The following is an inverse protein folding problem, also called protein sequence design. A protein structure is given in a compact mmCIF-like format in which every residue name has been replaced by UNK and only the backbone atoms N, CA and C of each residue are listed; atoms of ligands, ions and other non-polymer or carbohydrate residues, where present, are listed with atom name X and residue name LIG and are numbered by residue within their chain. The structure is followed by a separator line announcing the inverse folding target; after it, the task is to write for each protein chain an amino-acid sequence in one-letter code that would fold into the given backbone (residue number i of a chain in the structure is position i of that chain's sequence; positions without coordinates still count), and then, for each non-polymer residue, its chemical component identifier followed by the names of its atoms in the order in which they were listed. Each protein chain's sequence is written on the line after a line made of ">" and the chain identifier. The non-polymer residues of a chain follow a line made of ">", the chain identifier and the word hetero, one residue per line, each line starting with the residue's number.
data_IF_018377296325
#
_entry.id   IF_018377296325
#
_cell.length_a   1.000
_cell.length_b   1.000
_cell.length_c   1.000
_cell.angle_alpha   90.00
_cell.angle_beta   90.00
_cell.angle_gamma   90.00
#
_symmetry.space_group_name_H-M   'P 1'
#
loop_
_entity.id
_entity.type
_entity.pdbx_description
1 polymer ?
#
# COMPACT_ATOMS: atom_id res chain seq x y z
N UNK A 1 -1.88 16.26 -9.20
CA UNK A 1 -1.11 15.10 -8.98
C UNK A 1 -0.87 15.38 -7.26
N UNK A 2 0.30 16.28 -7.47
CA UNK A 2 1.31 16.07 -5.50
C UNK A 2 0.37 16.23 -4.70
N UNK A 3 -0.57 17.26 -4.61
CA UNK A 3 -1.52 17.40 -3.46
C UNK A 3 -2.29 16.46 -3.23
N UNK A 4 -3.18 16.05 -4.20
CA UNK A 4 -3.78 14.79 -4.03
C UNK A 4 -3.15 13.25 -3.39
N UNK A 5 -2.07 13.18 -4.98
CA UNK A 5 -1.50 12.11 -4.17
C UNK A 5 -0.61 12.20 -2.35
N UNK A 6 -0.54 13.14 -1.94
CA UNK A 6 -0.07 13.36 -0.30
C UNK A 6 -1.08 12.24 0.41
N UNK A 7 -2.56 13.03 0.35
CA UNK A 7 -3.14 12.44 0.69
C UNK A 7 -3.72 10.86 0.63
N UNK A 8 -3.57 10.30 -0.35
CA UNK A 8 -3.38 9.12 -1.14
C UNK A 8 -2.09 8.01 -0.33
N UNK A 9 -1.14 9.28 -0.54
CA UNK A 9 0.07 8.12 0.13
C UNK A 9 0.34 8.31 1.64
N UNK A 10 -0.63 9.24 2.74
CA UNK A 10 -0.87 9.58 4.05
C UNK A 10 -1.78 8.45 4.11
N UNK A 11 -2.73 7.68 3.19
CA UNK A 11 -3.75 6.63 4.19
C UNK A 11 -2.47 5.39 3.52
N UNK A 12 -1.98 5.31 2.14
CA UNK A 12 -1.27 3.94 1.94
C UNK A 12 0.19 3.84 3.02
N UNK A 13 0.06 4.44 3.98
CA UNK A 13 1.36 4.43 5.15
C UNK A 13 2.14 4.65 4.07
N UNK A 14 2.82 5.58 3.62
CA UNK A 14 4.31 5.52 2.51
C UNK A 14 5.31 6.03 3.52
N UNK A 15 6.11 5.18 3.39
CA UNK A 15 7.57 5.60 3.70
C UNK A 15 8.50 4.67 2.79
N UNK A 16 9.77 5.36 3.26
CA UNK A 16 11.09 5.34 2.66
C UNK A 16 12.39 4.23 3.57
N UNK A 17 11.11 4.24 4.62
CA UNK A 17 12.07 3.19 5.70
C UNK A 17 10.47 2.28 6.05
N UNK A 18 11.51 0.82 6.61
CA UNK A 18 10.76 -0.38 7.15
C UNK A 18 10.41 -0.03 8.76
N UNK A 19 10.65 0.86 9.62
CA UNK A 19 10.65 1.49 10.76
C UNK A 19 11.31 0.90 11.55
N UNK A 20 10.99 0.63 12.78
CA UNK A 20 11.95 -0.38 13.82
C UNK A 20 12.64 -1.70 12.78
N UNK A 21 13.62 -1.78 12.62
CA UNK A 21 14.26 -3.09 12.12
C UNK A 21 16.00 -2.89 12.30
N UNK A 22 16.40 -3.65 13.52
CA UNK A 22 17.70 -3.78 14.01
C UNK A 22 19.02 -3.95 13.66
N UNK A 23 18.28 -5.15 12.57
CA UNK A 23 19.40 -6.40 12.07
C UNK A 23 19.44 -6.09 10.53
N UNK A 24 18.68 -5.56 10.20
CA UNK A 24 19.01 -5.14 7.97
C UNK A 24 18.63 -3.99 7.94
N UNK A 25 18.78 -3.37 7.02
CA UNK A 25 18.83 -2.29 5.95
C UNK A 25 16.97 -1.25 6.14
N UNK A 26 16.93 -0.65 6.68
CA UNK A 26 15.72 0.18 7.62
C UNK A 26 15.06 1.00 6.01
N UNK A 27 16.02 0.77 4.86
CA UNK A 27 15.57 1.78 3.71
C UNK A 27 14.84 0.79 2.77
N UNK A 28 13.83 1.39 2.20
CA UNK A 28 12.86 1.04 1.08
C UNK A 28 13.55 1.52 0.11
N UNK A 29 14.69 1.32 -0.96
CA UNK A 29 15.10 1.77 -1.83
C UNK A 29 14.58 2.40 -3.02
N UNK A 30 13.64 1.64 -3.19
CA UNK A 30 12.58 2.18 -4.44
C UNK A 30 11.49 2.18 -3.96
N UNK A 31 11.43 2.69 -2.85
CA UNK A 31 9.84 3.17 -2.31
C UNK A 31 9.58 4.61 -3.61
N UNK A 32 10.01 5.32 -3.62
CA UNK A 32 10.03 6.85 -4.53
C UNK A 32 9.01 6.22 -5.57
N UNK A 33 9.23 4.86 -6.40
CA UNK A 33 8.44 4.26 -7.98
C UNK A 33 7.23 4.25 -7.26
N UNK A 34 6.93 4.47 -5.90
CA UNK A 34 5.00 4.31 -5.90
C UNK A 34 4.83 5.31 -5.66
N UNK A 35 5.38 6.14 -4.63
CA UNK A 35 4.85 7.81 -4.72
C UNK A 35 4.88 8.48 -6.40
N UNK A 36 5.69 8.04 -7.13
CA UNK A 36 5.74 8.55 -8.40
C UNK A 36 4.54 8.35 -9.31
N UNK A 37 4.51 7.18 -8.88
CA UNK A 37 3.44 6.15 -9.80
C UNK A 37 1.58 6.61 -9.24
N UNK A 38 1.42 6.94 -7.86
CA UNK A 38 0.59 7.59 -7.31
C UNK A 38 0.35 9.00 -7.74
N UNK A 39 1.17 9.73 -7.96
CA UNK A 39 1.57 10.84 -8.82
C UNK A 39 1.03 11.28 -9.99
N UNK A 40 1.36 10.41 -11.39
CA UNK A 40 1.26 10.13 -12.36
C UNK A 40 0.46 9.89 -12.47
N UNK A 41 -0.70 8.84 -11.84
CA UNK A 41 -1.96 8.36 -11.87
C UNK A 41 -3.00 9.25 -11.87
N UNK A 42 -3.23 9.81 -10.69
CA UNK A 42 -3.53 10.84 -10.24
C UNK A 42 -3.48 12.29 -11.41
N UNK A 43 -2.78 12.30 -11.99
CA UNK A 43 -2.30 13.39 -13.22
C UNK A 43 -3.44 13.22 -14.50
N UNK A 44 -2.94 12.03 -14.78
CA UNK A 44 -3.32 10.96 -15.71
C UNK A 44 -4.87 10.99 -15.53
N UNK A 45 -6.15 11.48 -14.66
CA UNK A 45 -6.94 10.97 -14.04
C UNK A 45 -7.39 9.66 -14.87
N UNK A 46 -6.42 8.35 -13.75
CA UNK A 46 -6.46 7.08 -14.02
C UNK A 46 -8.05 6.74 -12.98
N UNK A 47 -8.85 5.94 -14.06
CA UNK A 47 -10.63 5.36 -13.33
C UNK A 47 -9.68 4.85 -11.95
N UNK A 48 -10.40 5.15 -10.95
CA UNK A 48 -10.43 4.89 -9.71
C UNK A 48 -10.19 3.30 -9.41
N UNK A 49 -11.22 2.51 -10.08
CA UNK A 49 -11.07 1.14 -9.92
C UNK A 49 -10.39 0.90 -10.51
N UNK A 50 -9.41 0.99 -11.34
CA UNK A 50 -8.36 0.83 -12.10
C UNK A 50 -6.97 0.90 -10.82
N UNK A 51 -7.52 2.22 -10.87
CA UNK A 51 -6.25 2.70 -10.23
C UNK A 51 -6.34 2.08 -8.23
N UNK A 52 -6.77 1.65 -8.15
CA UNK A 52 -7.30 0.19 -6.78
C UNK A 52 -6.88 -0.84 -7.31
N UNK A 53 -7.45 -1.62 -8.17
CA UNK A 53 -6.94 -2.57 -8.90
C UNK A 53 -5.81 -3.57 -8.63
N UNK A 54 -4.66 -2.28 -9.62
CA UNK A 54 -3.32 -2.12 -10.18
C UNK A 54 -2.58 -1.75 -8.47
N UNK A 55 -3.18 -1.76 -7.52
CA UNK A 55 -2.44 -1.88 -6.43
C UNK A 55 -2.70 -2.49 -5.27
N UNK A 56 -3.72 -3.04 -5.72
CA UNK A 56 -4.25 -4.18 -4.95
C UNK A 56 -3.54 -6.02 -5.86
N UNK A 57 -3.89 -5.63 -7.18
CA UNK A 57 -3.46 -7.08 -7.77
C UNK A 57 -2.52 -6.72 -9.37
N UNK A 58 -2.03 -5.78 -9.24
CA UNK A 58 -0.79 -5.26 -10.18
C UNK A 58 0.30 -6.27 -10.86
N UNK A 59 0.38 -7.06 -9.97
CA UNK A 59 0.82 -8.40 -10.75
C UNK A 59 0.17 -9.19 -11.57
N UNK A 60 -1.10 -9.16 -11.80
CA UNK A 60 -2.20 -10.13 -11.85
C UNK A 60 -2.74 -9.32 -13.19
N UNK A 61 -2.85 -7.81 -13.23
CA UNK A 61 -3.48 -7.26 -14.67
C UNK A 61 -2.95 -6.82 -15.52
N UNK A 62 -3.09 -6.92 -16.49
CA UNK A 62 -2.52 -6.51 -17.77
C UNK A 62 -1.43 -5.19 -17.74
N UNK A 63 -0.15 -5.71 -18.67
CA UNK A 63 0.31 -4.75 -18.27
C UNK A 63 1.73 -4.98 -16.89
N UNK A 64 1.17 -5.98 -16.63
CA UNK A 64 2.51 -6.75 -15.61
C UNK A 64 3.86 -6.85 -15.89
N UNK A 65 4.40 -7.20 -17.13
CA UNK A 65 5.62 -7.02 -17.72
C UNK A 65 6.06 -6.11 -17.74
N UNK A 66 5.66 -4.44 -17.51
CA UNK A 66 6.23 -3.24 -17.24
C UNK A 66 6.31 -3.01 -15.55
N UNK A 67 7.45 -2.94 -15.16
CA UNK A 67 8.25 -2.59 -13.82
C UNK A 67 7.72 -1.27 -13.61
N UNK A 68 7.31 -0.53 -14.18
CA UNK A 68 6.67 1.15 -13.86
C UNK A 68 5.01 0.65 -13.67
N UNK A 69 4.38 -0.33 -13.95
CA UNK A 69 3.24 -0.44 -13.46
C UNK A 69 3.14 -1.36 -12.33
N UNK A 70 4.43 -2.67 -12.36
CA UNK A 70 4.27 -2.91 -10.99
C UNK A 70 4.79 -2.06 -9.52
N UNK A 71 4.75 -1.35 -9.99
CA UNK A 71 5.23 0.00 -8.89
C UNK A 71 4.38 0.62 -7.79
N UNK A 72 2.98 0.40 -8.40
CA UNK A 72 0.88 0.18 -7.88
C UNK A 72 1.26 -0.45 -6.19
N UNK A 73 1.93 -1.56 -6.83
CA UNK A 73 1.99 -2.68 -5.39
C UNK A 73 2.55 -2.29 -3.87
N UNK A 74 3.21 -0.97 -4.20
CA UNK A 74 3.77 -0.23 -3.23
C UNK A 74 2.75 0.10 -1.97
N UNK A 75 1.42 -0.02 -2.32
CA UNK A 75 0.08 0.45 -1.41
C UNK A 75 0.49 -1.13 -0.32
N UNK A 76 0.44 -2.01 -0.79
CA UNK A 76 0.45 -3.98 -0.16
C UNK A 76 2.13 -3.85 0.45
N UNK A 77 3.23 -3.38 -0.08
CA UNK A 77 4.50 -3.85 0.06
C UNK A 77 5.62 -2.46 0.78
N UNK A 78 4.96 -1.60 0.96
CA UNK A 78 5.53 -0.65 1.78
C UNK A 78 4.85 -0.52 3.04
N UNK A 79 5.64 -0.07 3.85
CA UNK A 79 5.29 0.66 5.66
C UNK A 79 6.22 -0.29 6.21
N UNK A 80 5.45 -0.22 7.48
CA UNK A 80 5.81 -1.31 8.60
C UNK A 80 6.01 -2.86 8.65
N UNK A 81 7.13 -3.19 9.27
CA UNK A 81 7.92 -4.07 8.98
C UNK A 81 7.63 -5.29 10.18
N UNK A 82 7.24 -4.26 11.67
CA UNK A 82 6.87 -5.23 12.79
C UNK A 82 8.40 -6.27 13.11
N UNK A 83 9.29 -5.62 13.02
CA UNK A 83 10.31 -6.53 12.88
C UNK A 83 10.55 -8.15 12.69
N UNK A 84 10.18 -7.40 11.38
CA UNK A 84 9.18 -8.91 9.99
C UNK A 84 8.70 -9.99 11.02
N UNK A 85 7.50 -9.60 11.89
CA UNK A 85 6.11 -10.51 12.40
C UNK A 85 5.47 -10.62 11.18
N UNK A 86 5.20 -11.78 10.56
CA UNK A 86 4.23 -11.95 9.39
C UNK A 86 2.78 -11.67 9.79
N UNK A 87 2.32 -11.87 10.80
CA UNK A 87 1.13 -11.71 11.17
C UNK A 87 0.37 -9.88 11.53
N UNK A 88 1.72 -9.17 12.29
CA UNK A 88 1.32 -7.89 12.34
C UNK A 88 1.48 -7.29 10.77
N UNK A 89 2.20 -7.70 9.84
CA UNK A 89 2.43 -7.61 8.64
C UNK A 89 0.93 -7.38 7.79
N UNK A 90 0.40 -9.10 7.85
CA UNK A 90 -0.91 -9.11 7.17
C UNK A 90 -1.94 -8.07 7.75
N UNK A 91 -1.70 -8.29 9.55
CA UNK A 91 -3.19 -7.32 10.22
C UNK A 91 -2.95 -6.13 9.43
N UNK A 92 -1.94 -5.02 9.65
CA UNK A 92 -1.65 -3.65 8.48
C UNK A 92 -2.24 -3.95 7.63
N UNK A 93 -1.66 -4.88 6.88
CA UNK A 93 -2.32 -4.75 5.15
C UNK A 93 -4.04 -5.06 5.14
N UNK A 94 -4.34 -6.00 6.07
CA UNK A 94 -5.90 -6.10 6.21
C UNK A 94 -6.25 -4.52 6.62
N UNK A 95 -5.69 -3.36 7.64
CA UNK A 95 -6.29 -2.76 7.76
C UNK A 95 -6.21 -1.93 6.87
N UNK A 96 -5.02 -1.25 6.22
CA UNK A 96 -4.84 -0.19 5.32
C UNK A 96 -6.07 -0.48 3.78
N UNK A 97 -5.58 -1.57 3.58
CA UNK A 97 -6.86 -2.15 2.78
C UNK A 97 -8.81 -1.51 2.99
N UNK A 98 -9.25 -1.96 4.20
CA UNK A 98 -10.41 -1.82 4.64
C UNK A 98 -10.50 -0.71 4.73
N UNK A 99 -9.93 0.15 5.65
CA UNK A 99 -10.00 1.47 6.42
C UNK A 99 -9.65 2.53 4.91
N UNK A 100 -8.52 2.27 4.73
CA UNK A 100 -8.39 3.12 3.09
C UNK A 100 -9.45 3.22 2.32
N UNK A 101 -10.11 1.91 1.99
CA UNK A 101 -10.72 1.93 0.55
C UNK A 101 -12.60 1.41 0.90
N UNK A 102 -12.67 1.45 2.11
CA UNK A 102 -14.03 0.84 2.17
C UNK A 102 -14.83 1.32 3.08
N UNK A 103 -14.09 2.39 4.14
CA UNK A 103 -14.19 2.74 4.81
C UNK A 103 -14.69 2.02 5.88
N UNK A 104 -14.22 0.76 6.20
CA UNK A 104 -14.34 0.00 7.09
C UNK A 104 -13.40 -0.52 8.43
N UNK A 105 -13.64 -0.78 9.52
CA UNK A 105 -12.67 -1.29 10.15
C UNK A 105 -12.53 -2.29 10.28
N UNK A 106 -11.79 -3.23 10.31
CA UNK A 106 -11.81 -4.79 10.45
C UNK A 106 -11.31 -5.53 11.05
N UNK A 107 -10.01 -5.03 11.83
CA UNK A 107 -8.96 -4.93 12.76
C UNK A 107 -9.49 -5.99 14.04
N UNK A 108 -10.78 -5.32 14.21
CA UNK A 108 -11.08 -6.05 15.49
C UNK A 108 -11.28 -8.02 15.29
N UNK A 109 -11.64 -7.99 14.23
CA UNK A 109 -11.57 -9.21 13.63
C UNK A 109 -10.27 -10.37 13.69
N UNK A 110 -8.90 -9.54 14.19
CA UNK A 110 -7.53 -10.19 14.50
C UNK A 110 -8.02 -11.11 16.01
N UNK A 111 -8.93 -10.71 16.80
CA UNK A 111 -8.93 -11.35 17.54
C UNK A 111 -10.54 -12.09 18.31
N UNK A 112 -11.22 -11.21 18.01
CA UNK A 112 -12.94 -11.71 17.70
C UNK A 112 -13.37 -12.06 16.62
N UNK A 113 -14.05 -13.12 16.34
CA UNK A 113 -15.06 -13.06 15.71
C UNK A 113 -16.13 -12.11 15.05
N UNK A 114 -15.82 -11.65 13.82
CA UNK A 114 -16.23 -10.05 13.50
C UNK A 114 -17.66 -10.31 13.70
N UNK A 115 -17.92 -9.05 14.24
CA UNK A 115 -18.82 -8.69 14.94
C UNK A 115 -20.45 -8.77 13.54
N UNK A 116 -21.26 -9.63 13.65
CA UNK A 116 -22.09 -10.83 12.75
C UNK A 116 -21.66 -11.86 11.99
#
# INVERSE_FOLDING_TARGET
>A
GERWGRYWLDISRYADTRGYVFTADREYKEAWKFRDWVIRSLNEDMPYDEFLMRQIAGDQMPGNDDPAQLAAMGFLTLGRRFLNNRHDIIDDRIDVLTRGTMALTVTCARCHDHKF
#
